data_IF_562253277720
#
_entry.id   IF_562253277720
#
_cell.length_a   1.000
_cell.length_b   1.000
_cell.length_c   1.000
_cell.angle_alpha   90.00
_cell.angle_beta   90.00
_cell.angle_gamma   90.00
#
_symmetry.space_group_name_H-M   'P 1'
#
loop_
_entity.id
_entity.type
_entity.pdbx_description
1 polymer ?
#
# COMPACT_ATOMS: atom_id res chain seq x y z
N UNK A 1 8.24 -3.86 14.80
CA UNK A 1 7.81 -3.05 13.78
C UNK A 1 8.89 -2.34 13.02
N UNK A 2 9.88 -1.58 13.00
CA UNK A 2 11.23 -1.21 12.39
C UNK A 2 11.47 -2.40 10.95
N UNK A 3 11.40 -3.70 11.25
CA UNK A 3 11.80 -4.29 10.08
C UNK A 3 10.14 -4.86 9.12
N UNK A 4 9.24 -4.87 10.09
CA UNK A 4 8.18 -5.18 9.09
C UNK A 4 7.86 -3.83 8.00
N UNK A 5 7.94 -3.13 8.64
CA UNK A 5 7.54 -1.53 7.91
C UNK A 5 9.00 -1.57 6.52
N UNK A 6 10.30 -1.86 7.31
CA UNK A 6 11.11 -1.38 6.12
C UNK A 6 10.83 -2.84 4.82
N UNK A 7 10.51 -4.46 5.23
CA UNK A 7 9.69 -5.24 4.56
C UNK A 7 8.87 -5.10 3.47
N UNK A 8 7.77 -4.32 4.22
CA UNK A 8 6.43 -3.81 3.06
C UNK A 8 7.40 -2.83 2.40
N UNK A 9 8.15 -1.59 2.85
CA UNK A 9 8.52 -0.80 1.78
C UNK A 9 9.44 -1.16 0.77
N UNK A 10 10.05 -2.28 0.75
CA UNK A 10 10.90 -2.25 -0.13
C UNK A 10 10.21 -3.67 -1.43
N UNK A 11 9.25 -4.92 -0.34
CA UNK A 11 9.31 -5.87 -1.23
C UNK A 11 7.79 -5.46 -1.82
N UNK A 12 6.67 -4.66 -1.20
CA UNK A 12 5.81 -4.42 -2.03
C UNK A 12 6.19 -3.51 -3.57
N UNK A 13 6.41 -2.57 -3.73
CA UNK A 13 7.04 -2.13 -4.72
C UNK A 13 7.74 -2.54 -5.51
N UNK A 14 8.91 -4.10 -5.20
CA UNK A 14 9.53 -5.21 -5.91
C UNK A 14 8.61 -5.96 -6.45
N UNK A 15 7.05 -5.95 -5.72
CA UNK A 15 5.66 -6.87 -6.10
C UNK A 15 5.11 -6.55 -7.29
N UNK A 16 5.11 -5.09 -6.93
CA UNK A 16 3.98 -4.32 -7.87
C UNK A 16 4.86 -4.06 -9.15
N UNK A 17 6.31 -4.05 -9.21
CA UNK A 17 7.19 -4.08 -10.35
C UNK A 17 7.49 -5.08 -11.01
N UNK A 18 7.33 -6.17 -10.35
CA UNK A 18 7.12 -7.93 -10.92
C UNK A 18 5.86 -7.86 -11.53
N UNK A 19 5.07 -7.57 -10.78
CA UNK A 19 3.71 -7.93 -11.73
C UNK A 19 3.38 -7.02 -13.14
N UNK A 20 3.48 -5.73 -12.86
CA UNK A 20 3.25 -4.88 -13.79
C UNK A 20 4.28 -5.12 -15.46
N UNK A 21 5.63 -5.83 -14.90
CA UNK A 21 6.33 -6.19 -15.86
C UNK A 21 5.40 -7.69 -16.47
N UNK A 22 5.69 -8.49 -15.70
CA UNK A 22 4.54 -9.54 -15.93
C UNK A 22 3.65 -9.60 -16.79
N UNK A 23 2.39 -8.68 -16.47
CA UNK A 23 1.43 -8.37 -17.33
C UNK A 23 1.98 -7.61 -18.18
N UNK A 24 2.59 -6.27 -19.01
CA UNK A 24 3.23 -6.46 -19.56
C UNK A 24 3.66 -6.99 -20.77
N UNK A 25 4.79 -7.89 -20.28
CA UNK A 25 5.44 -8.71 -21.04
C UNK A 25 3.76 -9.38 -21.88
N UNK A 26 3.22 -10.26 -21.23
CA UNK A 26 2.19 -10.83 -21.59
C UNK A 26 1.30 -10.41 -22.53
N UNK A 27 1.24 -9.50 -22.36
CA UNK A 27 0.89 -8.47 -23.62
C UNK A 27 1.24 -8.22 -24.82
N UNK A 28 2.41 -8.10 -24.50
CA UNK A 28 3.14 -8.11 -25.69
C UNK A 28 3.56 -8.87 -26.46
N UNK A 29 3.37 -10.35 -25.49
CA UNK A 29 3.88 -11.46 -26.53
C UNK A 29 2.31 -11.45 -27.15
N UNK A 30 1.19 -11.42 -26.52
CA UNK A 30 -0.16 -11.88 -26.76
C UNK A 30 -0.35 -10.71 -28.31
N UNK A 31 0.52 -9.03 -28.37
CA UNK A 31 0.44 -8.67 -29.42
C UNK A 31 1.10 -9.24 -30.67
N UNK A 32 2.64 -9.42 -30.08
CA UNK A 32 3.53 -10.18 -31.17
C UNK A 32 3.16 -11.13 -31.91
N UNK A 33 2.09 -11.27 -31.32
CA UNK A 33 1.26 -13.33 -31.88
C UNK A 33 0.89 -13.12 -32.85
N UNK A 34 -0.06 -11.67 -32.72
CA UNK A 34 -1.03 -11.05 -34.20
C UNK A 34 -0.27 -10.21 -35.43
N UNK A 35 1.11 -10.13 -35.01
CA UNK A 35 1.83 -9.50 -36.03
C UNK A 35 1.60 -10.30 -37.26
N UNK A 36 2.33 -9.71 -38.68
CA UNK A 36 2.35 -10.93 -39.73
C UNK A 36 3.36 -10.92 -39.37
N UNK A 37 3.73 -12.15 -39.95
CA UNK A 37 5.07 -13.10 -40.13
C UNK A 37 6.06 -12.37 -41.22
N UNK A 38 7.67 -12.62 -41.02
CA UNK A 38 8.02 -11.28 -41.90
C UNK A 38 9.24 -12.30 -42.37
N UNK A 39 9.09 -12.22 -44.07
CA UNK A 39 9.75 -13.11 -44.56
C UNK A 39 11.64 -13.03 -44.08
N UNK A 40 11.89 -14.59 -44.34
CA UNK A 40 13.29 -14.31 -44.08
C UNK A 40 13.93 -14.17 -45.65
N UNK A 41 14.15 -13.63 -45.88
CA UNK A 41 14.87 -12.63 -46.68
C UNK A 41 15.99 -13.09 -46.73
N UNK A 42 16.45 -14.75 -47.57
CA UNK A 42 17.50 -15.10 -47.88
C UNK A 42 17.91 -14.66 -49.05
N UNK A 43 19.27 -14.04 -49.34
CA UNK A 43 19.68 -13.71 -50.67
C UNK A 43 19.86 -14.68 -51.70
N UNK A 44 19.74 -14.46 -52.84
CA UNK A 44 19.71 -15.47 -53.96
C UNK A 44 21.10 -15.88 -53.98
N UNK A 45 21.98 -15.04 -53.74
CA UNK A 45 23.47 -15.65 -53.68
C UNK A 45 24.10 -15.46 -51.97
N UNK A 46 25.37 -16.66 -52.05
CA UNK A 46 25.71 -16.02 -50.34
C UNK A 46 26.79 -15.12 -50.65
N UNK A 47 27.23 -14.13 -49.73
CA UNK A 47 27.82 -13.22 -49.59
C UNK A 47 29.20 -13.52 -48.95
N UNK A 48 29.04 -15.15 -48.86
CA UNK A 48 30.64 -15.33 -48.14
C UNK A 48 31.99 -15.22 -49.38
N UNK A 49 33.06 -14.90 -48.83
CA UNK A 49 34.36 -15.01 -49.30
C UNK A 49 35.10 -15.63 -50.09
N UNK A 50 34.10 -17.15 -48.96
CA UNK A 50 34.75 -18.66 -49.35
C UNK A 50 33.94 -19.38 -50.12
N UNK A 51 34.65 -19.70 -51.70
CA UNK A 51 34.36 -20.39 -52.82
C UNK A 51 33.40 -21.56 -52.08
N UNK A 52 34.07 -22.38 -51.12
CA UNK A 52 33.13 -23.72 -50.40
C UNK A 52 31.97 -23.50 -49.70
N UNK A 53 31.89 -21.92 -49.31
CA UNK A 53 30.35 -21.67 -48.31
C UNK A 53 29.04 -21.12 -49.16
N UNK A 54 29.58 -20.86 -50.08
CA UNK A 54 28.72 -20.76 -51.66
C UNK A 54 28.33 -21.44 -51.98
N UNK A 55 28.94 -22.54 -52.26
CA UNK A 55 28.71 -23.93 -52.84
C UNK A 55 27.74 -24.80 -51.81
N UNK A 56 27.98 -24.60 -50.62
CA UNK A 56 27.11 -25.26 -49.50
C UNK A 56 25.95 -24.26 -49.35
N UNK A 57 26.13 -23.19 -49.42
CA UNK A 57 24.73 -22.27 -49.47
C UNK A 57 23.82 -22.89 -50.73
N UNK A 58 24.65 -23.12 -51.69
CA UNK A 58 23.54 -22.87 -53.28
C UNK A 58 22.69 -24.48 -52.99
N UNK A 59 23.91 -25.84 -52.15
CA UNK A 59 23.21 -27.22 -52.11
C UNK A 59 22.55 -26.60 -51.07
N UNK A 60 22.62 -26.36 -50.16
CA UNK A 60 20.90 -26.21 -48.96
C UNK A 60 19.85 -25.57 -49.55
N UNK A 61 20.01 -24.61 -50.79
CA UNK A 61 18.89 -23.68 -51.11
C UNK A 61 18.19 -24.85 -51.86
N UNK A 62 19.03 -25.62 -52.92
CA UNK A 62 18.18 -26.46 -53.55
C UNK A 62 17.93 -27.40 -53.29
N UNK A 63 18.46 -28.40 -52.09
CA UNK A 63 17.18 -28.83 -51.12
C UNK A 63 16.28 -28.70 -50.72
N UNK A 64 16.39 -27.28 -50.10
CA UNK A 64 15.20 -26.77 -49.20
C UNK A 64 14.67 -25.44 -49.75
N UNK A 65 14.08 -25.61 -51.42
CA UNK A 65 13.05 -23.95 -51.79
C UNK A 65 12.60 -23.50 -51.02
N UNK A 66 11.82 -24.11 -50.22
CA UNK A 66 10.57 -23.66 -49.39
C UNK A 66 11.36 -22.46 -48.14
N UNK A 67 12.84 -22.62 -48.04
CA UNK A 67 13.65 -21.83 -47.57
C UNK A 67 13.53 -20.08 -47.38
N UNK A 68 13.30 -20.16 -49.20
CA UNK A 68 13.20 -18.92 -49.70
C UNK A 68 11.82 -18.29 -49.66
N UNK A 69 10.66 -18.79 -48.93
CA UNK A 69 9.52 -18.25 -48.66
C UNK A 69 9.17 -18.48 -47.16
N UNK A 70 9.94 -19.09 -46.82
CA UNK A 70 10.22 -19.35 -45.17
C UNK A 70 9.95 -17.91 -44.18
N UNK A 71 8.70 -17.69 -43.71
CA UNK A 71 8.36 -16.40 -42.65
C UNK A 71 8.91 -16.94 -41.55
N UNK A 72 9.27 -15.86 -40.85
CA UNK A 72 10.04 -15.85 -39.04
C UNK A 72 9.17 -14.69 -38.32
N UNK A 73 8.44 -15.33 -36.97
CA UNK A 73 7.98 -15.02 -36.14
C UNK A 73 8.50 -13.12 -36.01
N UNK A 74 7.27 -12.10 -36.40
CA UNK A 74 7.66 -10.77 -36.14
C UNK A 74 8.51 -10.53 -34.56
N UNK A 75 9.12 -9.75 -34.70
CA UNK A 75 9.99 -9.10 -33.39
C UNK A 75 9.32 -8.54 -32.89
N UNK A 76 8.94 -8.43 -31.16
CA UNK A 76 8.38 -7.34 -30.44
C UNK A 76 9.76 -5.69 -30.82
N UNK A 77 8.51 -4.66 -31.66
CA UNK A 77 9.09 -3.51 -31.42
C UNK A 77 10.07 -3.21 -30.39
N UNK A 78 11.20 -2.62 -30.46
CA UNK A 78 11.85 -1.63 -29.42
C UNK A 78 11.35 -0.88 -28.42
N UNK A 79 10.47 -0.10 -29.09
CA UNK A 79 9.11 0.81 -28.34
C UNK A 79 8.77 0.34 -27.64
N UNK A 80 8.06 -0.92 -27.84
CA UNK A 80 7.12 -1.82 -26.95
C UNK A 80 7.75 -2.37 -25.57
N UNK A 81 9.08 -2.51 -25.79
CA UNK A 81 9.62 -2.54 -24.49
C UNK A 81 10.48 -1.50 -23.57
N UNK A 82 10.65 -0.90 -24.38
CA UNK A 82 10.94 0.60 -23.81
C UNK A 82 9.52 1.40 -23.12
N UNK A 83 8.15 1.27 -23.61
CA UNK A 83 7.18 2.01 -22.88
C UNK A 83 6.93 0.74 -21.81
N UNK A 84 7.17 -0.17 -22.06
CA UNK A 84 6.58 -1.49 -20.99
C UNK A 84 7.53 -1.43 -19.82
N UNK A 85 8.86 -0.97 -19.79
CA UNK A 85 9.89 -0.83 -18.77
C UNK A 85 9.33 0.68 -17.87
N UNK A 86 8.91 2.13 -19.06
CA UNK A 86 8.68 3.13 -18.37
C UNK A 86 7.47 2.69 -17.23
N UNK A 87 5.98 2.31 -17.93
CA UNK A 87 5.37 1.80 -17.28
C UNK A 87 5.68 1.10 -15.70
N UNK A 88 6.26 0.11 -16.10
CA UNK A 88 6.91 -0.79 -14.74
C UNK A 88 7.46 0.09 -13.75
N UNK A 89 8.31 1.47 -14.56
CA UNK A 89 9.24 2.24 -13.39
C UNK A 89 7.99 3.08 -12.70
N UNK A 90 6.83 3.67 -13.71
CA UNK A 90 5.88 4.42 -13.09
C UNK A 90 5.05 3.98 -11.81
N UNK A 91 4.59 2.49 -12.54
CA UNK A 91 4.41 1.76 -10.88
C UNK A 91 5.27 1.71 -9.94
N UNK A 92 6.07 1.05 -9.77
CA UNK A 92 7.21 1.63 -8.87
C UNK A 92 7.42 2.61 -8.07
N UNK A 93 7.47 3.69 -8.54
CA UNK A 93 7.35 5.01 -7.94
C UNK A 93 6.13 5.62 -7.42
N UNK A 94 5.05 5.08 -8.06
CA UNK A 94 3.45 5.34 -7.61
C UNK A 94 3.85 4.50 -6.17
N UNK A 95 3.85 3.23 -6.38
CA UNK A 95 3.85 2.21 -5.09
C UNK A 95 4.78 3.32 -3.84
N UNK A 96 6.21 3.96 -4.35
CA UNK A 96 6.69 3.75 -3.10
C UNK A 96 5.94 5.68 -2.95
N UNK A 97 5.07 6.06 -3.54
CA UNK A 97 4.69 7.29 -2.89
C UNK A 97 3.35 6.90 -1.96
N UNK A 98 2.76 6.14 -2.74
CA UNK A 98 1.34 5.67 -1.32
C UNK A 98 2.28 5.17 -0.21
N UNK A 99 3.34 4.42 0.00
CA UNK A 99 3.53 3.66 0.95
C UNK A 99 3.66 4.65 2.16
N UNK A 100 2.74 4.80 3.36
CA UNK A 100 2.67 5.64 4.72
C UNK A 100 4.16 5.70 5.16
N UNK A 101 4.47 6.51 5.87
CA UNK A 101 5.97 7.00 6.53
C UNK A 101 5.82 5.77 7.88
N UNK A 102 6.86 5.56 8.06
CA UNK A 102 7.15 4.53 9.15
C UNK A 102 5.72 4.78 10.68
N UNK A 103 6.09 5.93 11.04
CA UNK A 103 4.93 6.43 12.18
C UNK A 103 3.66 6.10 12.01
N UNK A 104 3.08 6.31 10.69
CA UNK A 104 2.01 6.42 10.22
C UNK A 104 1.41 4.86 9.81
N UNK A 105 2.33 3.94 9.48
CA UNK A 105 2.58 2.72 9.17
C UNK A 105 2.15 2.21 10.57
N UNK A 106 2.86 2.58 11.36
CA UNK A 106 2.60 2.08 12.53
C UNK A 106 1.37 1.94 13.53
N UNK A 107 0.36 3.42 12.94
CA UNK A 107 -0.71 3.53 13.85
C UNK A 107 -2.24 3.13 12.49
N UNK A 108 -2.00 2.69 11.46
CA UNK A 108 -2.37 1.80 10.75
C UNK A 108 -2.18 0.23 11.23
N UNK A 109 -0.88 -0.06 11.01
CA UNK A 109 -0.83 -1.80 12.18
C UNK A 109 -1.64 -2.15 13.37
N UNK A 110 -1.48 -0.54 14.38
CA UNK A 110 -2.54 -0.94 15.19
C UNK A 110 -3.86 -0.76 15.15
N UNK A 111 -4.46 0.27 14.50
CA UNK A 111 -5.94 -0.05 14.07
C UNK A 111 -6.05 -0.91 13.36
N UNK A 112 -5.39 -1.82 12.66
CA UNK A 112 -6.07 -3.26 12.29
C UNK A 112 -5.87 -4.39 13.05
N UNK A 113 -4.78 -4.42 13.85
CA UNK A 113 -4.43 -5.47 14.80
C UNK A 113 -5.16 -5.33 16.06
N UNK A 114 -4.98 -3.50 16.41
CA UNK A 114 -5.79 -3.73 18.30
C UNK A 114 -4.22 -2.88 18.61
N UNK A 115 -4.90 -2.34 19.77
CA UNK A 115 -4.04 -2.13 21.01
C UNK A 115 -4.84 -1.84 21.62
N UNK A 116 -4.38 -2.42 22.85
CA UNK A 116 -4.70 -1.73 24.31
C UNK A 116 -4.68 -0.55 24.99
N UNK A 117 -6.60 -0.29 25.16
CA UNK A 117 -6.78 1.29 25.24
C UNK A 117 -7.65 1.41 26.16
N UNK A 118 -8.09 2.08 26.78
CA UNK A 118 -9.33 2.59 27.89
C UNK A 118 -10.20 3.25 26.45
N UNK A 119 -11.30 2.60 26.91
CA UNK A 119 -12.47 2.76 26.43
C UNK A 119 -13.27 3.32 26.88
N UNK A 120 -14.14 4.49 26.75
CA UNK A 120 -15.49 5.06 27.81
C UNK A 120 -16.50 4.61 27.06
N UNK A 121 -17.47 4.70 27.84
CA UNK A 121 -19.18 4.13 27.27
C UNK A 121 -19.90 4.87 27.67
N UNK A 122 -20.35 6.01 27.59
CA UNK A 122 -21.49 6.99 28.00
C UNK A 122 -23.05 6.47 27.17
N UNK A 123 -23.84 6.36 28.33
CA UNK A 123 -25.13 6.06 27.88
C UNK A 123 -25.89 7.47 28.07
N UNK A 124 -26.03 7.88 26.82
CA UNK A 124 -26.44 9.16 26.36
C UNK A 124 -27.44 8.53 24.99
N UNK A 125 -28.61 9.48 24.99
CA UNK A 125 -29.67 9.43 24.12
C UNK A 125 -28.83 9.81 22.65
N UNK A 126 -29.32 9.63 21.48
CA UNK A 126 -29.08 10.07 20.69
C UNK A 126 -28.46 11.28 20.14
N UNK A 127 -29.63 12.24 20.36
CA UNK A 127 -29.91 13.73 20.47
C UNK A 127 -29.04 14.54 21.24
N UNK A 128 -28.40 13.67 22.54
CA UNK A 128 -27.46 14.46 23.40
C UNK A 128 -26.20 14.13 22.98
N UNK A 129 -25.62 13.24 21.94
CA UNK A 129 -24.29 12.52 22.03
C UNK A 129 -23.60 13.76 21.47
N UNK A 130 -24.28 14.67 20.66
CA UNK A 130 -23.34 15.87 19.41
C UNK A 130 -22.30 16.65 20.89
N UNK A 131 -23.69 17.12 21.85
CA UNK A 131 -22.88 18.04 22.92
C UNK A 131 -22.26 17.68 23.76
N UNK A 132 -22.59 16.06 24.21
CA UNK A 132 -21.91 15.34 25.11
C UNK A 132 -20.18 15.56 24.35
N UNK A 133 -20.31 15.00 23.48
CA UNK A 133 -18.82 14.94 22.21
C UNK A 133 -17.88 16.21 22.24
N UNK A 134 -18.97 16.94 21.92
CA UNK A 134 -18.16 18.32 21.79
C UNK A 134 -17.64 19.15 23.30
N UNK A 135 -18.13 18.72 24.30
CA UNK A 135 -18.15 19.05 25.56
C UNK A 135 -17.08 18.11 26.19
N UNK A 136 -16.70 17.07 25.39
CA UNK A 136 -15.41 16.25 25.20
C UNK A 136 -14.57 16.92 24.98
N UNK A 137 -14.95 17.10 23.84
CA UNK A 137 -13.68 17.14 22.62
C UNK A 137 -12.71 17.87 22.83
N UNK A 138 -12.51 19.02 23.92
CA UNK A 138 -11.33 19.91 24.08
C UNK A 138 -10.15 18.82 25.32
N UNK A 139 -10.97 17.84 25.96
CA UNK A 139 -10.61 17.21 26.88
C UNK A 139 -9.83 16.10 25.80
N UNK A 140 -10.26 15.00 25.34
CA UNK A 140 -10.03 14.06 24.54
C UNK A 140 -8.96 14.49 22.86
N UNK A 141 -8.86 15.24 22.31
CA UNK A 141 -7.85 15.63 21.85
C UNK A 141 -6.66 16.10 21.92
N UNK A 142 -6.46 15.93 23.61
CA UNK A 142 -5.12 16.11 23.97
C UNK A 142 -4.54 14.37 24.29
N UNK A 143 -5.49 13.80 24.30
CA UNK A 143 -4.94 12.03 24.46
C UNK A 143 -4.70 11.17 23.26
N UNK A 144 -4.52 12.06 22.36
CA UNK A 144 -3.60 11.15 21.19
C UNK A 144 -2.48 10.52 21.34
N UNK A 145 -2.24 9.39 21.16
CA UNK A 145 -1.25 8.90 21.53
C UNK A 145 -0.10 8.99 20.59
N UNK A 146 1.22 9.79 21.14
CA UNK A 146 2.10 10.52 20.11
C UNK A 146 3.20 8.84 20.23
N UNK A 147 3.24 8.59 18.51
CA UNK A 147 3.97 7.41 17.90
C UNK A 147 5.27 7.98 17.29
N UNK A 148 6.77 7.44 17.44
CA UNK A 148 7.44 7.67 16.76
C UNK A 148 8.46 6.23 16.01
N UNK A 149 8.98 6.52 15.35
CA UNK A 149 9.81 5.53 14.29
C UNK A 149 10.81 6.31 13.91
N UNK A 150 11.78 5.30 14.70
CA UNK A 150 13.60 5.45 13.66
C UNK A 150 13.86 4.76 12.78
N UNK A 151 13.94 5.00 11.90
CA UNK A 151 14.85 3.61 10.98
C UNK A 151 15.86 4.98 10.05
N UNK A 152 17.25 3.93 9.72
CA UNK A 152 18.35 4.27 9.01
C UNK A 152 18.06 4.24 7.61
N UNK A 153 18.61 5.85 7.16
CA UNK A 153 18.13 6.02 5.90
C UNK A 153 19.87 5.68 5.19
N UNK A 154 19.15 4.66 4.10
CA UNK A 154 20.47 3.91 3.57
C UNK A 154 21.20 4.78 2.80
N UNK A 155 21.13 5.79 2.24
CA UNK A 155 21.85 6.73 1.31
C UNK A 155 22.98 7.40 2.41
N UNK A 156 22.98 8.11 3.22
CA UNK A 156 23.16 9.09 4.06
C UNK A 156 24.16 8.54 5.48
N UNK A 157 23.63 7.60 6.05
CA UNK A 157 24.21 6.40 6.99
C UNK A 157 23.03 7.42 8.16
N UNK A 158 22.54 8.62 7.79
CA UNK A 158 21.43 8.87 9.21
C UNK A 158 20.15 8.32 9.19
N UNK A 159 20.00 8.92 10.90
CA UNK A 159 18.70 7.80 11.04
C UNK A 159 17.64 9.24 10.82
N UNK A 160 16.63 8.35 10.39
CA UNK A 160 15.29 9.47 9.89
C UNK A 160 14.31 8.83 11.29
N UNK A 161 14.29 9.84 12.32
CA UNK A 161 12.89 10.06 12.85
C UNK A 161 11.26 10.44 12.16
N UNK A 162 10.43 9.38 11.91
CA UNK A 162 9.10 9.66 11.45
C UNK A 162 7.66 10.17 12.74
N UNK A 163 6.82 10.58 12.46
CA UNK A 163 6.50 10.86 14.18
C UNK A 163 4.82 11.12 13.53
N UNK A 164 4.09 10.24 14.32
CA UNK A 164 2.58 10.27 13.92
C UNK A 164 1.42 10.55 15.28
N UNK A 165 0.11 10.51 15.50
CA UNK A 165 -0.36 10.08 16.71
C UNK A 165 -1.47 9.35 16.50
N UNK A 166 -1.96 8.65 17.02
CA UNK A 166 -3.43 7.49 17.12
C UNK A 166 -3.88 8.43 17.71
N UNK A 167 -4.89 8.49 16.79
CA UNK A 167 -6.18 9.50 17.32
C UNK A 167 -6.98 8.47 18.01
N UNK A 168 -8.06 9.79 18.99
CA UNK A 168 -8.79 9.15 19.29
C UNK A 168 -9.96 8.31 19.08
N UNK A 169 -10.05 7.26 19.50
CA UNK A 169 -11.50 6.99 18.03
C UNK A 169 -12.90 7.20 19.19
N UNK A 170 -14.07 7.64 17.96
CA UNK A 170 -14.82 7.64 18.61
C UNK A 170 -16.25 6.92 17.89
N UNK A 171 -17.07 6.22 18.55
CA UNK A 171 -17.95 5.37 18.27
C UNK A 171 -19.80 5.59 18.55
N UNK A 172 -20.64 6.10 17.75
CA UNK A 172 -21.64 5.66 18.27
C UNK A 172 -22.51 5.01 18.05
N UNK A 173 -23.43 4.01 18.78
CA UNK A 173 -24.41 3.09 18.41
C UNK A 173 -25.43 3.28 19.08
N UNK A 174 -26.56 3.32 18.65
CA UNK A 174 -27.48 3.89 19.33
C UNK A 174 -27.44 4.95 20.71
N UNK A 175 -28.28 4.44 21.78
CA UNK A 175 -28.10 5.80 22.91
C UNK A 175 -26.55 5.48 23.01
N UNK A 176 -25.36 4.67 23.32
CA UNK A 176 -24.06 4.33 23.39
C UNK A 176 -23.24 5.54 22.87
N UNK A 177 -22.37 6.05 23.45
CA UNK A 177 -21.74 7.14 22.93
C UNK A 177 -20.03 6.07 23.42
N UNK A 178 -19.23 5.20 22.38
CA UNK A 178 -18.01 5.36 22.84
C UNK A 178 -16.75 5.73 22.46
N UNK A 179 -16.25 5.58 23.22
CA UNK A 179 -14.47 6.43 22.75
C UNK A 179 -13.79 5.62 23.69
N UNK A 180 -12.47 5.20 22.26
CA UNK A 180 -11.56 4.78 22.66
C UNK A 180 -9.99 5.44 22.48
N UNK A 181 -9.45 5.20 24.12
CA UNK A 181 -8.07 6.12 23.78
C UNK A 181 -7.05 5.13 23.93
N UNK A 182 -6.24 5.23 22.85
CA UNK A 182 -5.06 4.43 23.22
C UNK A 182 -3.91 4.57 23.85
N UNK A 183 -4.31 5.10 25.38
CA UNK A 183 -3.60 5.02 26.63
C UNK A 183 -3.70 4.76 27.79
N UNK A 184 -3.15 3.97 28.73
CA UNK A 184 -3.66 3.28 30.08
C UNK A 184 -3.89 4.90 30.71
N UNK A 185 -5.31 5.10 30.97
CA UNK A 185 -5.02 6.33 31.80
C UNK A 185 -5.95 5.66 33.18
N UNK A 186 -6.22 5.93 34.35
CA UNK A 186 -6.85 5.95 35.06
C UNK A 186 -8.34 6.12 35.36
N UNK A 187 -8.94 5.15 35.27
CA UNK A 187 -10.21 4.95 35.00
C UNK A 187 -11.47 5.68 35.93
N UNK A 188 -10.71 6.67 37.42
CA UNK A 188 -11.67 7.02 38.00
C UNK A 188 -11.66 8.29 37.58
N UNK A 189 -10.21 8.95 37.66
CA UNK A 189 -10.22 10.11 37.42
C UNK A 189 -10.42 10.10 36.39
N UNK A 190 -10.61 9.50 35.00
CA UNK A 190 -10.96 10.15 33.58
C UNK A 190 -12.60 9.86 33.49
N UNK A 191 -13.25 8.98 34.41
CA UNK A 191 -14.83 9.10 34.34
C UNK A 191 -15.11 10.08 35.43
N UNK A 192 -14.47 10.78 36.53
CA UNK A 192 -14.80 11.88 37.17
C UNK A 192 -14.59 13.37 36.18
N UNK A 193 -12.98 13.32 35.55
CA UNK A 193 -13.29 14.74 34.83
C UNK A 193 -14.75 14.76 33.29
N UNK A 194 -14.74 13.55 32.86
CA UNK A 194 -16.00 13.26 31.51
C UNK A 194 -17.44 13.70 31.96
N UNK A 195 -17.89 13.07 33.52
CA UNK A 195 -18.73 13.42 34.07
C UNK A 195 -18.90 15.14 34.13
N UNK A 196 -17.48 15.74 34.67
CA UNK A 196 -18.05 16.78 35.13
C UNK A 196 -17.93 18.02 33.59
N UNK A 197 -17.27 17.52 32.79
CA UNK A 197 -16.89 18.14 31.57
C UNK A 197 -18.73 18.57 30.80
N UNK A 198 -19.34 17.20 30.40
CA UNK A 198 -20.89 17.17 30.21
C UNK A 198 -21.97 17.16 31.05
N UNK A 199 -21.45 17.57 32.13
CA UNK A 199 -22.79 17.21 32.82
C UNK A 199 -23.44 16.39 33.14
N UNK A 200 -22.81 14.77 33.23
CA UNK A 200 -23.41 13.85 33.54
C UNK A 200 -23.48 13.09 34.46
N UNK A 201 -24.17 12.41 35.13
CA UNK A 201 -24.01 11.03 35.95
C UNK A 201 -22.75 10.07 36.02
N UNK A 202 -22.26 10.74 36.83
CA UNK A 202 -21.06 9.73 36.57
C UNK A 202 -21.07 8.04 36.49
N UNK A 203 -22.30 7.11 36.96
CA UNK A 203 -23.14 6.25 36.92
C UNK A 203 -23.38 5.70 35.27
N UNK A 204 -23.83 7.18 34.54
CA UNK A 204 -24.35 6.68 33.19
C UNK A 204 -22.57 6.32 32.37
N UNK A 205 -21.62 6.76 32.54
CA UNK A 205 -20.20 6.72 32.21
C UNK A 205 -19.56 5.29 32.64
N UNK A 206 -19.15 4.21 31.67
CA UNK A 206 -18.20 3.42 32.10
C UNK A 206 -17.06 3.52 31.47
N UNK A 207 -15.64 3.13 32.09
CA UNK A 207 -14.43 3.21 32.00
C UNK A 207 -14.00 1.69 32.54
N UNK A 208 -13.41 0.95 30.86
CA UNK A 208 -12.83 -0.58 30.56
C UNK A 208 -11.28 0.18 30.21
N UNK A 209 -10.59 -1.22 30.45
CA UNK A 209 -9.52 -0.84 29.50
C UNK A 209 -9.74 -2.30 29.07
N UNK A 210 -9.34 -2.28 27.84
CA UNK A 210 -9.66 -3.52 26.57
C UNK A 210 -8.38 -3.17 25.32
N UNK A 211 -8.80 -4.22 24.76
CA UNK A 211 -7.74 -4.33 23.36
C UNK A 211 -9.07 -3.48 22.28
N UNK A 212 -8.69 -2.11 21.56
CA UNK A 212 -9.22 -1.85 20.28
C UNK A 212 -8.62 -2.07 19.15
N UNK A 213 -9.68 -2.96 17.80
CA UNK A 213 -9.21 -2.76 17.01
C UNK A 213 -10.01 -2.07 15.86
N UNK A 214 -9.84 -0.83 15.55
CA UNK A 214 -11.09 0.33 15.42
C UNK A 214 -11.13 -0.10 14.04
N UNK A 215 -10.39 -0.73 13.12
CA UNK A 215 -10.54 -1.14 11.75
C UNK A 215 -11.23 -2.51 11.83
N UNK A 216 -11.48 -3.34 12.60
CA UNK A 216 -12.43 -4.89 12.79
C UNK A 216 -13.44 -4.76 13.81
N UNK A 217 -13.75 -3.26 14.00
CA UNK A 217 -14.79 -3.14 14.96
C UNK A 217 -15.78 -2.00 13.57
N UNK A 218 -16.99 -2.10 13.62
CA UNK A 218 -17.86 -1.26 13.06
C UNK A 218 -17.73 0.29 13.73
N UNK A 219 -18.21 1.27 12.51
CA UNK A 219 -18.39 2.59 13.27
C UNK A 219 -17.32 3.45 14.26
N UNK A 220 -16.57 3.09 14.09
CA UNK A 220 -15.42 3.83 15.09
C UNK A 220 -15.14 5.19 13.80
N UNK A 221 -14.48 6.25 13.98
CA UNK A 221 -14.37 7.43 13.37
C UNK A 221 -13.24 7.93 14.03
N UNK A 222 -12.10 8.69 13.93
CA UNK A 222 -11.06 9.79 14.09
C UNK A 222 -11.79 10.65 14.76
N UNK A 223 -12.09 11.14 16.36
CA UNK A 223 -12.15 12.21 16.43
C UNK A 223 -11.70 13.54 15.63
N UNK A 224 -12.68 14.47 15.54
CA UNK A 224 -12.32 15.37 14.12
C UNK A 224 -11.48 16.06 15.16
N UNK A 225 -10.25 16.76 14.55
CA UNK A 225 -9.25 17.33 15.21
C UNK A 225 -9.84 18.84 15.47
N UNK A 226 -9.29 19.78 15.63
CA UNK A 226 -9.50 21.01 15.84
C UNK A 226 -9.40 21.68 14.50
#
# INVERSE_FOLDING_TARGET
MVMLYLIVRTLLPLLAFVLAWWLLARLIDARVARLPRVPLNLPAHSTSPRRKDRRIYARKLRRKPGLRTATRAAAAPRSWRFAAAILSLMALIATVLVIPDGARFQVMVGNLIGYAGTVVEAQVPVAAQPVVLQAWQPALAQLGRPTAMRYPIGRTGGEHEARAVVPVQVRQQGDRLQVAIALPLDTEMLRAELARLAGLPIEAIDVQQRDVAPWREADWQPLPGP
#
